data_IF_923281542455
#
_entry.id   IF_923281542455
#
_cell.length_a   1.000
_cell.length_b   1.000
_cell.length_c   1.000
_cell.angle_alpha   90.00
_cell.angle_beta   90.00
_cell.angle_gamma   90.00
#
_symmetry.space_group_name_H-M   'P 1'
#
loop_
_entity.id
_entity.type
_entity.pdbx_description
1 polymer ?
#
# COMPACT_ATOMS: atom_id res chain seq x y z
N UNK A 1 -28.42 8.59 -10.29
CA UNK A 1 -27.27 8.73 -11.20
C UNK A 1 -26.30 8.15 -10.09
N UNK A 2 -25.98 8.28 -8.89
CA UNK A 2 -24.46 7.54 -8.49
C UNK A 2 -24.78 5.88 -8.48
N UNK A 3 -26.37 5.08 -8.43
CA UNK A 3 -25.60 3.57 -8.70
C UNK A 3 -25.58 3.35 -10.07
N UNK A 4 -25.76 4.52 -11.46
CA UNK A 4 -25.46 4.01 -12.42
C UNK A 4 -23.99 4.20 -12.92
N UNK A 5 -23.01 5.11 -11.89
CA UNK A 5 -21.81 5.75 -11.90
C UNK A 5 -21.30 4.44 -11.27
N UNK A 6 -21.62 4.13 -10.51
CA UNK A 6 -21.04 2.67 -9.66
C UNK A 6 -21.36 1.33 -10.41
N UNK A 7 -22.33 0.93 -10.88
CA UNK A 7 -22.49 0.23 -12.14
C UNK A 7 -21.26 0.27 -13.33
N UNK A 8 -20.93 1.37 -13.51
CA UNK A 8 -20.48 1.41 -14.91
C UNK A 8 -19.03 1.11 -14.48
N UNK A 9 -18.67 1.60 -13.46
CA UNK A 9 -17.54 1.38 -12.80
C UNK A 9 -17.11 0.30 -12.75
N UNK A 10 -17.70 -0.83 -11.95
CA UNK A 10 -17.39 -1.91 -11.74
C UNK A 10 -17.50 -2.79 -13.36
N UNK A 11 -17.97 -2.70 -13.88
CA UNK A 11 -18.54 -3.14 -15.62
C UNK A 11 -17.31 -2.38 -15.73
N UNK A 12 -16.24 -1.44 -16.27
CA UNK A 12 -15.27 -1.25 -16.52
C UNK A 12 -14.05 -1.75 -16.31
N UNK A 13 -14.00 -1.87 -14.52
CA UNK A 13 -12.71 -2.56 -13.89
C UNK A 13 -13.07 -3.99 -14.01
N UNK A 14 -14.04 -4.69 -13.90
CA UNK A 14 -13.91 -6.24 -14.50
C UNK A 14 -13.89 -6.31 -15.82
N UNK A 15 -14.19 -5.60 -16.87
CA UNK A 15 -13.77 -6.00 -18.37
C UNK A 15 -12.66 -5.98 -18.63
N UNK A 16 -11.49 -4.59 -17.85
CA UNK A 16 -9.97 -4.28 -18.15
C UNK A 16 -9.75 -5.31 -16.85
N UNK A 17 -9.95 -5.78 -15.92
CA UNK A 17 -9.45 -6.68 -14.96
C UNK A 17 -9.22 -7.95 -15.90
N UNK A 18 -10.41 -8.59 -16.76
CA UNK A 18 -10.64 -9.92 -17.53
C UNK A 18 -9.30 -10.01 -18.58
N UNK A 19 -9.42 -8.28 -19.54
CA UNK A 19 -7.95 -7.64 -20.42
C UNK A 19 -7.11 -8.25 -20.11
N UNK A 20 -6.94 -7.28 -18.90
CA UNK A 20 -5.15 -7.41 -18.32
C UNK A 20 -4.97 -8.35 -17.80
N UNK A 21 -5.53 -9.48 -17.37
CA UNK A 21 -5.13 -10.74 -16.84
C UNK A 21 -4.65 -11.86 -17.87
N UNK A 22 -5.90 -11.36 -18.85
CA UNK A 22 -5.32 -12.73 -20.15
C UNK A 22 -4.11 -12.16 -20.55
N UNK A 23 -4.11 -10.85 -21.07
CA UNK A 23 -2.99 -10.68 -21.36
C UNK A 23 -1.62 -10.79 -20.85
N UNK A 24 -1.95 -10.13 -19.32
CA UNK A 24 -0.59 -10.68 -18.28
C UNK A 24 -0.22 -12.28 -18.55
N UNK A 25 -1.08 -13.13 -18.33
CA UNK A 25 -0.91 -14.50 -18.06
C UNK A 25 -0.12 -14.92 -19.73
N UNK A 26 0.01 -14.43 -20.37
CA UNK A 26 0.94 -14.95 -21.27
C UNK A 26 2.03 -13.95 -21.37
N UNK A 27 2.69 -12.71 -20.85
CA UNK A 27 3.30 -12.33 -20.44
C UNK A 27 4.50 -12.79 -19.38
N UNK A 28 3.52 -13.52 -18.01
CA UNK A 28 4.30 -14.21 -17.16
C UNK A 28 4.93 -15.69 -17.34
N UNK A 29 4.22 -16.21 -18.55
CA UNK A 29 4.48 -17.83 -19.06
C UNK A 29 5.88 -17.40 -19.18
N UNK A 30 5.95 -16.31 -20.41
CA UNK A 30 6.87 -16.10 -21.00
C UNK A 30 8.24 -15.41 -20.48
N UNK A 31 7.87 -14.61 -19.63
CA UNK A 31 8.84 -13.95 -18.41
C UNK A 31 9.60 -15.51 -17.43
N UNK A 32 8.95 -16.27 -16.97
CA UNK A 32 8.72 -17.09 -16.47
C UNK A 32 9.73 -18.58 -16.88
N UNK A 33 9.61 -18.55 -18.18
CA UNK A 33 10.26 -19.44 -19.21
C UNK A 33 11.69 -19.05 -19.69
N UNK A 34 12.38 -17.53 -19.36
CA UNK A 34 12.71 -17.13 -20.45
C UNK A 34 14.01 -15.59 -19.31
N UNK A 35 13.42 -16.18 -17.95
CA UNK A 35 13.72 -14.62 -17.16
C UNK A 35 13.64 -15.53 -16.16
N UNK A 36 15.72 -14.81 -14.94
CA UNK A 36 15.03 -15.20 -13.62
C UNK A 36 14.03 -14.82 -12.96
N UNK A 37 13.91 -15.51 -11.53
CA UNK A 37 13.05 -15.48 -10.58
C UNK A 37 12.77 -14.01 -10.01
N UNK A 38 14.07 -13.34 -9.88
CA UNK A 38 14.28 -12.00 -9.75
C UNK A 38 13.65 -11.13 -10.83
N UNK A 39 13.71 -11.01 -11.92
CA UNK A 39 13.35 -10.38 -13.00
C UNK A 39 11.31 -10.55 -13.24
N UNK A 40 11.34 -11.52 -12.84
CA UNK A 40 10.23 -12.12 -13.08
C UNK A 40 9.14 -11.35 -11.68
N UNK A 41 10.03 -11.08 -10.71
CA UNK A 41 8.98 -10.84 -10.05
C UNK A 41 9.21 -9.04 -9.60
N UNK A 42 10.41 -8.12 -9.99
CA UNK A 42 9.95 -7.15 -10.29
C UNK A 42 9.16 -6.52 -11.51
N UNK A 43 9.06 -7.48 -12.68
CA UNK A 43 8.27 -7.25 -13.80
C UNK A 43 6.58 -7.07 -13.04
N UNK A 44 6.15 -8.33 -12.53
CA UNK A 44 5.16 -8.75 -11.66
C UNK A 44 4.90 -7.41 -10.52
N UNK A 45 5.63 -6.75 -9.99
CA UNK A 45 5.32 -5.43 -9.08
C UNK A 45 5.39 -4.36 -9.99
N UNK A 46 5.75 -3.68 -10.87
CA UNK A 46 5.67 -3.16 -11.52
C UNK A 46 4.32 -3.18 -12.64
N UNK A 47 3.59 -4.39 -13.08
CA UNK A 47 2.53 -4.26 -13.80
C UNK A 47 1.53 -3.83 -12.80
N UNK A 48 1.18 -4.71 -11.39
CA UNK A 48 0.25 -4.01 -10.03
C UNK A 48 0.24 -3.53 -10.13
N UNK A 49 1.63 -2.18 -10.02
CA UNK A 49 1.56 -0.85 -9.95
C UNK A 49 0.67 -0.26 -10.74
N UNK A 50 1.16 -0.77 -12.12
CA UNK A 50 0.40 0.27 -13.31
C UNK A 50 -0.71 -0.35 -13.58
N UNK A 51 -1.44 -1.01 -13.12
CA UNK A 51 -3.00 -2.06 -12.77
C UNK A 51 -3.70 -1.29 -12.21
N UNK A 52 -3.13 -0.60 -10.80
CA UNK A 52 -3.36 0.35 -10.11
C UNK A 52 -3.75 1.74 -10.22
N UNK A 53 -2.70 1.99 -11.20
CA UNK A 53 -2.84 3.61 -11.20
C UNK A 53 -3.78 3.24 -12.62
N UNK A 54 -4.00 2.26 -13.14
CA UNK A 54 -5.08 2.82 -14.24
C UNK A 54 -6.66 2.72 -13.47
N UNK A 55 -6.66 1.49 -12.97
CA UNK A 55 -7.50 1.81 -11.70
C UNK A 55 -8.01 3.45 -11.25
N UNK A 56 -6.76 3.89 -10.45
CA UNK A 56 -7.13 4.85 -9.75
C UNK A 56 -7.13 6.23 -10.50
N UNK A 57 -6.61 6.18 -11.56
CA UNK A 57 -6.46 7.42 -12.50
C UNK A 57 -7.53 7.59 -13.59
N UNK A 58 -7.65 6.25 -14.28
CA UNK A 58 -8.86 6.13 -14.91
C UNK A 58 -9.76 5.98 -14.62
N UNK A 59 -10.94 4.45 -14.34
CA UNK A 59 -11.70 4.47 -13.97
C UNK A 59 -12.33 4.98 -13.14
N UNK A 60 -11.39 5.30 -11.48
CA UNK A 60 -12.28 5.60 -10.28
C UNK A 60 -12.53 7.09 -10.57
N UNK A 61 -12.08 7.81 -11.58
CA UNK A 61 -12.48 9.39 -11.90
C UNK A 61 -14.10 9.46 -11.99
N UNK A 62 -14.67 8.28 -12.20
CA UNK A 62 -16.33 8.25 -12.52
C UNK A 62 -16.62 8.41 -11.03
N UNK A 63 -15.91 8.57 -10.19
CA UNK A 63 -16.67 8.65 -8.83
C UNK A 63 -15.73 9.40 -7.86
N UNK A 64 -14.36 9.61 -7.61
CA UNK A 64 -13.14 9.48 -7.25
C UNK A 64 -12.82 10.25 -7.61
N UNK A 65 -12.32 11.80 -6.92
CA UNK A 65 -10.93 12.31 -7.26
C UNK A 65 -9.49 11.88 -6.41
N UNK A 66 -8.10 11.34 -6.93
CA UNK A 66 -7.83 10.99 -6.32
C UNK A 66 -6.24 11.73 -6.32
N UNK A 67 -5.98 12.85 -5.14
CA UNK A 67 -4.75 13.27 -5.38
C UNK A 67 -3.65 12.51 -4.45
N UNK A 68 -1.94 13.21 -4.93
CA UNK A 68 -1.07 12.70 -4.45
C UNK A 68 -0.08 13.82 -4.23
N UNK A 69 0.26 13.88 -2.72
CA UNK A 69 0.69 15.40 -2.05
C UNK A 69 2.09 14.66 -1.34
N UNK A 70 2.82 14.93 -2.11
CA UNK A 70 4.36 14.63 -1.49
C UNK A 70 5.03 15.95 -0.95
N UNK A 71 4.94 15.69 0.64
CA UNK A 71 5.47 16.90 1.57
C UNK A 71 7.03 16.61 1.84
N UNK A 72 7.77 15.93 1.09
CA UNK A 72 9.34 15.61 1.52
C UNK A 72 10.11 16.55 0.77
N UNK A 73 9.67 17.54 0.58
CA UNK A 73 10.70 18.96 0.00
C UNK A 73 11.88 18.52 -0.79
N UNK A 74 11.38 17.02 -1.90
CA UNK A 74 12.34 17.33 -3.24
C UNK A 74 13.40 16.15 -2.86
N UNK A 75 13.50 15.85 -1.64
CA UNK A 75 14.19 14.42 -1.30
C UNK A 75 13.87 13.35 -1.46
N UNK A 76 13.52 13.40 -2.44
CA UNK A 76 13.47 11.86 -3.02
C UNK A 76 14.45 10.50 -2.64
N UNK A 77 14.99 10.59 -1.98
CA UNK A 77 15.99 9.00 -1.81
C UNK A 77 15.19 7.80 -2.38
N UNK A 78 15.92 7.66 -3.26
CA UNK A 78 15.60 6.27 -3.90
C UNK A 78 16.22 4.90 -2.89
N UNK A 79 16.37 5.33 -1.68
CA UNK A 79 16.84 4.15 -0.55
C UNK A 79 15.84 3.43 -0.29
N UNK A 80 15.53 2.23 -0.28
CA UNK A 80 14.52 1.48 0.60
C UNK A 80 14.06 2.22 1.71
N UNK A 81 13.15 2.24 2.41
CA UNK A 81 12.10 2.78 3.45
C UNK A 81 10.79 1.71 3.53
N UNK A 82 10.54 1.58 4.91
CA UNK A 82 9.46 1.04 5.69
C UNK A 82 8.43 2.50 5.12
N UNK A 83 7.40 2.16 4.82
CA UNK A 83 5.65 3.40 3.92
C UNK A 83 5.28 2.79 5.33
N UNK A 84 4.44 3.31 5.84
CA UNK A 84 3.20 3.43 6.99
C UNK A 84 2.12 4.02 6.82
N UNK A 85 0.78 2.90 6.43
CA UNK A 85 0.01 3.62 5.54
C UNK A 85 -1.41 3.60 7.06
N UNK A 86 -2.29 4.78 7.21
CA UNK A 86 -3.19 4.46 7.70
C UNK A 86 -4.38 3.68 6.93
N UNK A 87 -5.13 2.70 7.30
CA UNK A 87 -6.31 1.71 6.93
C UNK A 87 -7.62 1.88 7.47
N UNK A 88 -8.22 2.54 6.32
CA UNK A 88 -9.50 2.63 6.45
C UNK A 88 -10.54 2.21 5.00
N UNK A 89 -9.99 1.79 4.31
CA UNK A 89 -11.11 1.40 3.25
C UNK A 89 -10.43 -0.14 2.63
N UNK A 90 -10.95 -0.97 1.55
CA UNK A 90 -10.37 -1.81 1.02
C UNK A 90 -9.34 -1.51 -0.17
N UNK A 91 -9.74 -0.23 -0.66
CA UNK A 91 -9.56 0.29 -1.80
C UNK A 91 -8.02 1.00 -1.71
N UNK A 92 -7.64 1.16 -0.08
CA UNK A 92 -6.35 1.36 0.43
C UNK A 92 -4.90 1.08 -0.05
N UNK A 93 -5.33 -0.59 -0.27
CA UNK A 93 -4.03 -1.42 -1.25
C UNK A 93 -3.48 -1.18 -2.56
N UNK A 94 -4.55 -0.41 -3.43
CA UNK A 94 -4.37 -0.38 -4.57
C UNK A 94 -4.05 1.31 -4.71
N UNK A 95 -4.26 2.36 -3.40
CA UNK A 95 -4.28 3.83 -3.45
C UNK A 95 -2.33 3.29 -3.64
N UNK A 96 -1.40 2.65 -2.98
CA UNK A 96 -0.61 2.64 -2.65
C UNK A 96 0.43 2.59 -4.72
N UNK A 97 -0.54 1.89 -5.33
CA UNK A 97 0.24 2.44 -6.58
C UNK A 97 0.73 3.89 -6.77
N UNK A 98 0.30 5.04 -6.34
CA UNK A 98 0.62 6.29 -6.75
C UNK A 98 2.34 6.27 -5.80
N UNK A 99 2.91 5.25 -5.31
CA UNK A 99 3.96 5.63 -4.96
C UNK A 99 5.06 5.67 -5.64
N UNK A 100 6.40 6.37 -5.60
CA UNK A 100 7.62 6.15 -6.49
C UNK A 100 8.43 4.96 -6.17
N UNK A 101 9.22 4.36 -7.43
CA UNK A 101 10.04 3.35 -6.43
C UNK A 101 9.45 1.78 -6.65
N UNK A 102 10.19 1.11 -6.52
CA UNK A 102 10.03 -0.23 -6.50
C UNK A 102 9.24 -0.61 -4.77
N UNK A 103 8.31 -1.48 -4.39
CA UNK A 103 7.92 -1.89 -3.10
C UNK A 103 7.14 -3.38 -2.95
N UNK A 104 6.91 -3.63 -1.71
CA UNK A 104 6.18 -4.91 -1.55
C UNK A 104 5.62 -4.31 -0.45
N UNK A 105 4.08 -5.11 -0.61
CA UNK A 105 3.33 -4.64 -0.06
C UNK A 105 3.27 -5.92 1.44
N UNK A 106 3.09 -5.48 2.37
CA UNK A 106 2.96 -6.34 3.30
C UNK A 106 1.51 -6.48 4.02
N UNK A 107 0.83 -7.77 3.35
CA UNK A 107 -0.68 -8.07 3.56
C UNK A 107 -0.93 -8.87 4.83
N UNK A 108 -1.99 -9.10 4.81
CA UNK A 108 -2.69 -9.93 5.51
C UNK A 108 -3.12 -11.31 4.98
N UNK A 109 -3.31 -12.78 5.51
CA UNK A 109 -3.51 -13.83 4.69
C UNK A 109 -4.90 -13.87 3.64
N UNK A 110 -5.95 -13.10 3.83
CA UNK A 110 -7.13 -12.76 2.90
C UNK A 110 -6.84 -12.81 1.36
N UNK A 111 -6.00 -11.73 1.22
CA UNK A 111 -5.75 -11.17 0.03
C UNK A 111 -4.73 -12.29 -0.87
N UNK A 112 -4.39 -13.32 -0.83
CA UNK A 112 -3.90 -13.94 -0.87
C UNK A 112 -4.53 -15.09 -1.64
N UNK A 113 -5.88 -15.54 -0.83
CA UNK A 113 -7.19 -16.00 -0.58
C UNK A 113 -8.15 -15.66 -2.54
N UNK A 114 -7.60 -14.44 -2.55
CA UNK A 114 -8.59 -13.66 -4.10
C UNK A 114 -7.31 -14.75 -5.22
N UNK A 115 -8.95 -14.73 -5.89
CA UNK A 115 -8.48 -15.62 -7.10
C UNK A 115 -7.74 -14.78 -7.82
N UNK A 116 -6.80 -14.81 -8.84
CA UNK A 116 -5.65 -14.88 -9.47
C UNK A 116 -4.94 -13.33 -8.83
N UNK A 117 -5.48 -12.35 -8.12
CA UNK A 117 -4.92 -11.40 -7.33
C UNK A 117 -3.88 -11.88 -6.67
N UNK A 118 -4.27 -13.14 -5.47
CA UNK A 118 -3.70 -13.47 -4.39
C UNK A 118 -2.39 -14.45 -4.90
N UNK A 119 -2.57 -14.36 -6.34
CA UNK A 119 -1.49 -15.62 -7.23
C UNK A 119 -0.94 -14.52 -7.62
N UNK A 120 -1.24 -13.23 -8.11
CA UNK A 120 -0.29 -12.44 -8.35
C UNK A 120 0.72 -11.74 -7.16
N UNK A 121 -0.15 -11.42 -6.17
CA UNK A 121 1.02 -10.90 -4.82
C UNK A 121 1.81 -11.81 -4.45
N UNK A 122 1.61 -13.39 -4.16
CA UNK A 122 2.49 -14.04 -3.96
C UNK A 122 3.68 -14.41 -5.12
N UNK A 123 3.37 -14.16 -6.27
CA UNK A 123 4.18 -14.31 -7.78
C UNK A 123 5.12 -12.69 -7.16
N UNK A 124 4.74 -11.96 -7.07
CA UNK A 124 5.39 -10.45 -7.62
C UNK A 124 6.01 -10.52 -5.55
N UNK A 125 6.10 -11.53 -4.81
CA UNK A 125 6.73 -11.68 -3.75
C UNK A 125 6.04 -10.60 -2.63
N UNK A 126 4.99 -10.43 -2.47
CA UNK A 126 4.10 -9.97 -1.32
C UNK A 126 4.31 -10.33 -0.31
N UNK A 127 4.52 -9.99 1.29
CA UNK A 127 4.24 -10.96 2.44
C UNK A 127 3.34 -10.66 3.09
N UNK A 128 3.63 -12.21 4.16
CA UNK A 128 2.47 -11.58 5.11
C UNK A 128 3.01 -12.15 6.27
N UNK A 129 2.78 -11.42 7.91
CA UNK A 129 3.15 -11.54 8.95
C UNK A 129 2.86 -12.92 9.51
N UNK A 130 1.44 -12.83 9.19
CA UNK A 130 0.71 -14.44 9.68
C UNK A 130 1.19 -15.76 8.93
N UNK A 131 1.56 -15.72 8.16
CA UNK A 131 2.36 -17.09 7.52
C UNK A 131 3.29 -17.19 7.45
N UNK A 132 4.04 -16.31 8.19
CA UNK A 132 5.75 -17.22 8.69
C UNK A 132 6.58 -16.67 9.74
N UNK A 133 7.18 -17.35 10.41
CA UNK A 133 7.69 -17.07 11.49
C UNK A 133 8.46 -15.19 11.37
N UNK A 134 8.40 -14.25 12.88
CA UNK A 134 9.26 -13.28 12.51
C UNK A 134 10.81 -13.34 11.91
N UNK A 135 11.12 -14.20 12.33
CA UNK A 135 12.72 -14.43 11.92
C UNK A 135 12.58 -14.54 10.43
N UNK A 136 12.16 -15.65 10.01
CA UNK A 136 11.62 -15.43 8.73
C UNK A 136 11.33 -13.99 7.43
N UNK A 137 10.51 -13.47 8.08
CA UNK A 137 9.59 -12.15 7.94
C UNK A 137 10.65 -10.75 8.12
N UNK A 138 11.77 -11.02 8.96
CA UNK A 138 12.62 -10.39 8.72
C UNK A 138 14.14 -10.35 7.58
N UNK A 139 14.34 -12.11 7.86
CA UNK A 139 15.14 -11.61 6.42
C UNK A 139 14.74 -11.76 5.33
N UNK A 140 13.38 -11.89 5.21
CA UNK A 140 12.96 -11.51 3.80
C UNK A 140 13.23 -10.12 3.17
N UNK A 141 12.47 -9.62 4.67
CA UNK A 141 12.60 -8.02 4.49
C UNK A 141 14.28 -7.66 4.31
N UNK A 142 14.77 -8.06 4.85
CA UNK A 142 16.46 -7.65 4.69
C UNK A 142 16.71 -7.86 3.18
N UNK A 143 16.75 -9.06 2.70
CA UNK A 143 16.81 -9.64 1.02
C UNK A 143 16.68 -8.25 0.57
N UNK A 144 14.87 -7.54 0.72
CA UNK A 144 14.01 -6.72 -0.13
C UNK A 144 15.01 -5.20 -0.31
N UNK A 145 15.17 -5.22 1.32
CA UNK A 145 16.04 -3.61 1.59
C UNK A 145 17.69 -3.93 0.81
N UNK A 146 18.10 -4.69 0.70
CA UNK A 146 19.83 -5.35 -0.13
C UNK A 146 19.47 -5.27 -1.56
N UNK A 147 18.16 -5.29 -2.45
CA UNK A 147 17.83 -4.96 -2.98
C UNK A 147 17.33 -3.95 -4.03
N UNK A 148 17.07 -2.59 -2.74
CA UNK A 148 16.79 -1.31 -3.29
C UNK A 148 15.05 -1.30 -3.21
N UNK A 149 14.39 -2.47 -2.36
CA UNK A 149 13.17 -2.52 -2.43
C UNK A 149 12.49 -2.19 -1.34
N UNK A 150 11.86 -1.05 -1.36
CA UNK A 150 10.65 -1.04 -0.04
C UNK A 150 9.96 -1.82 0.76
N UNK A 151 8.97 -1.37 1.77
CA UNK A 151 7.94 -2.28 1.83
C UNK A 151 7.18 -0.94 2.26
N UNK A 152 6.01 -1.71 2.43
CA UNK A 152 4.93 -0.66 2.89
C UNK A 152 3.46 -1.36 3.94
N UNK A 153 3.27 -1.08 4.53
CA UNK A 153 1.90 -2.04 5.37
C UNK A 153 1.04 -0.77 6.20
N UNK A 154 0.00 -1.60 6.53
CA UNK A 154 -0.99 -0.68 7.46
C UNK A 154 -0.79 -1.84 8.96
N UNK A 155 -0.17 -0.91 9.80
CA UNK A 155 0.33 -1.18 11.04
C UNK A 155 -1.05 -1.19 11.91
N UNK A 156 -2.21 -1.12 11.77
CA UNK A 156 -3.60 -1.08 12.38
C UNK A 156 -3.58 -2.54 12.46
N UNK A 157 -3.54 -3.19 10.98
CA UNK A 157 -3.66 -4.83 10.84
C UNK A 157 -5.43 -5.12 10.46
N UNK A 158 -6.10 -3.99 10.60
CA UNK A 158 -7.39 -4.09 10.18
C UNK A 158 -7.95 -2.25 10.22
N UNK A 159 -9.00 -2.44 8.79
CA UNK A 159 -9.64 -0.96 8.35
C UNK A 159 -10.23 -0.25 10.01
N UNK A 160 -9.66 0.99 10.33
CA UNK A 160 -10.40 1.78 11.48
C UNK A 160 -11.73 1.97 11.04
N UNK A 161 -12.85 1.65 11.77
CA UNK A 161 -14.52 2.15 11.91
C UNK A 161 -14.09 3.39 12.50
N UNK A 162 -13.73 4.17 13.28
CA UNK A 162 -13.49 5.20 13.53
C UNK A 162 -13.05 6.67 12.53
N UNK A 163 -13.00 7.64 13.47
CA UNK A 163 -11.98 8.97 12.47
C UNK A 163 -10.27 8.84 12.96
N UNK A 164 -10.41 7.91 14.30
CA UNK A 164 -9.21 7.81 14.79
C UNK A 164 -9.13 6.56 14.36
N UNK A 165 -7.34 6.90 14.02
CA UNK A 165 -6.68 5.46 13.78
C UNK A 165 -6.71 4.45 15.43
N UNK A 166 -6.33 2.95 14.52
CA UNK A 166 -6.45 2.11 15.82
C UNK A 166 -5.12 1.93 16.02
N UNK A 167 -4.62 1.29 17.23
CA UNK A 167 -3.82 0.88 17.88
C UNK A 167 -2.37 0.34 16.55
N UNK A 168 -1.25 0.28 16.65
CA UNK A 168 -0.57 0.05 15.59
C UNK A 168 0.27 -0.86 15.88
N UNK A 169 0.48 -2.06 15.58
CA UNK A 169 1.14 -3.13 15.85
C UNK A 169 3.39 -2.78 15.80
N UNK A 170 4.02 -3.50 16.26
CA UNK A 170 5.51 -2.85 16.44
C UNK A 170 6.24 -3.72 14.88
N UNK A 171 5.33 -4.46 14.45
CA UNK A 171 6.20 -5.39 13.41
C UNK A 171 7.21 -4.83 12.60
N UNK A 172 6.93 -3.52 11.57
CA UNK A 172 7.37 -2.85 11.11
C UNK A 172 8.09 -1.99 11.56
N UNK A 173 7.59 -1.44 12.75
CA UNK A 173 8.68 -0.61 13.32
C UNK A 173 10.06 -1.37 13.92
N UNK A 174 9.91 -2.12 14.25
CA UNK A 174 10.99 -3.23 14.47
C UNK A 174 12.08 -3.41 13.26
N UNK A 175 11.22 -4.07 12.17
CA UNK A 175 11.84 -4.22 10.98
C UNK A 175 13.07 -2.59 10.69
N UNK A 176 11.88 -1.66 10.53
CA UNK A 176 12.79 -0.65 10.44
C UNK A 176 14.22 -0.20 11.32
N UNK A 177 14.00 -0.36 12.43
CA UNK A 177 14.82 -0.27 13.27
C UNK A 177 15.98 -1.29 13.41
N UNK A 178 16.07 -2.67 13.10
CA UNK A 178 16.57 -4.01 12.78
C UNK A 178 17.66 -3.55 11.48
N UNK A 179 17.21 -2.99 10.34
CA UNK A 179 17.93 -2.58 9.37
C UNK A 179 18.20 -1.01 9.21
N UNK A 180 17.89 -0.31 10.34
CA UNK A 180 18.48 1.25 10.34
C UNK A 180 17.73 1.88 8.94
N UNK A 181 16.62 1.61 8.44
CA UNK A 181 15.47 2.46 7.98
C UNK A 181 14.80 3.54 8.08
N UNK A 182 14.54 4.68 7.10
CA UNK A 182 13.68 5.69 7.73
C UNK A 182 12.53 5.27 7.43
N UNK A 183 11.36 5.67 7.92
CA UNK A 183 10.04 5.26 7.82
C UNK A 183 9.47 6.67 7.16
N UNK A 184 8.63 6.28 6.75
CA UNK A 184 7.79 7.46 5.48
C UNK A 184 6.40 7.02 6.06
N UNK A 185 5.41 8.00 6.71
CA UNK A 185 4.16 7.95 6.84
C UNK A 185 3.66 8.58 6.00
N UNK A 186 2.16 7.74 5.99
CA UNK A 186 1.30 8.02 4.54
C UNK A 186 -0.54 8.35 5.29
N UNK A 187 -0.30 9.21 5.03
CA UNK A 187 -2.12 9.93 5.48
C UNK A 187 -2.87 9.81 4.08
N UNK A 188 -3.74 8.66 4.65
CA UNK A 188 -4.90 8.59 3.59
C UNK A 188 -6.22 9.32 4.17
N UNK A 189 -6.60 10.24 3.19
CA UNK A 189 -8.14 11.18 4.04
C UNK A 189 -9.01 10.69 2.85
N UNK A 190 -10.19 10.69 3.39
CA UNK A 190 -11.24 10.97 2.27
C UNK A 190 -11.80 9.27 1.72
N UNK A 191 -11.15 8.30 2.18
CA UNK A 191 -11.21 7.42 1.66
C UNK A 191 -12.22 5.93 2.38
N UNK A 192 -12.60 6.43 3.88
CA UNK A 192 -13.26 5.60 4.50
C UNK A 192 -14.91 4.95 3.49
N UNK A 193 -15.16 5.73 3.26
CA UNK A 193 -16.31 4.94 2.49
C UNK A 193 -16.54 5.16 0.78
N UNK A 194 -15.12 4.47 0.40
CA UNK A 194 -14.65 4.41 -0.71
C UNK A 194 -13.92 3.13 -1.32
N UNK A 195 -14.80 1.92 -1.12
CA UNK A 195 -16.00 1.51 -0.62
C UNK A 195 -16.16 1.58 0.71
N UNK A 196 -17.37 1.73 1.40
CA UNK A 196 -17.74 1.26 2.74
C UNK A 196 -17.55 0.30 3.09
N UNK A 197 -17.14 0.08 4.66
CA UNK A 197 -17.40 -1.36 5.11
C UNK A 197 -18.22 -2.36 4.67
N UNK A 198 -17.89 -3.88 4.51
CA UNK A 198 -19.36 -4.69 3.99
C UNK A 198 -19.80 -4.04 2.63
N UNK A 199 -19.78 -3.02 1.87
CA UNK A 199 -20.29 -2.64 0.56
C UNK A 199 -19.36 -2.64 -0.74
N UNK A 200 -19.76 -2.66 -1.78
CA UNK A 200 -19.27 -2.57 -3.24
C UNK A 200 -19.64 -1.10 -3.30
N UNK A 201 -20.78 -0.33 -2.76
CA UNK A 201 -20.98 1.07 -2.93
C UNK A 201 -19.71 2.05 -2.90
N UNK A 202 -19.23 2.99 -3.86
CA UNK A 202 -18.24 3.94 -3.70
C UNK A 202 -19.09 4.82 -3.45
N UNK A 203 -18.98 5.81 -2.40
CA UNK A 203 -19.18 7.13 -2.66
C UNK A 203 -18.64 7.87 -3.51
N UNK A 204 -18.98 9.02 -4.04
CA UNK A 204 -18.01 9.99 -4.69
C UNK A 204 -17.56 10.97 -4.10
N UNK A 205 -16.38 11.36 -4.38
CA UNK A 205 -15.81 12.77 -3.68
C UNK A 205 -14.11 12.25 -3.79
N UNK A 206 -13.17 13.21 -2.71
CA UNK A 206 -11.83 13.32 -3.08
C UNK A 206 -11.27 12.10 -1.95
N UNK A 207 -10.09 11.76 -2.33
CA UNK A 207 -8.91 10.88 -1.73
C UNK A 207 -8.01 11.70 -2.33
N UNK A 208 -7.11 12.11 -0.53
CA UNK A 208 -5.56 12.42 -0.54
C UNK A 208 -4.61 11.55 -0.41
N UNK A 209 -4.02 11.39 -0.65
CA UNK A 209 -2.61 10.23 -0.21
C UNK A 209 -1.29 11.27 0.28
N UNK A 210 -1.50 11.69 1.43
CA UNK A 210 -0.33 12.71 1.77
C UNK A 210 1.06 11.84 2.12
N UNK A 211 1.63 12.10 1.42
CA UNK A 211 3.53 11.55 2.07
C UNK A 211 4.38 12.93 3.33
N UNK A 212 4.20 12.15 3.96
CA UNK A 212 4.60 12.94 5.01
C UNK A 212 6.60 12.96 5.12
N UNK A 213 7.15 13.79 5.76
CA UNK A 213 8.49 14.04 6.02
C UNK A 213 8.75 12.29 6.53
N UNK A 214 9.79 12.09 5.86
CA UNK A 214 10.77 10.54 6.46
C UNK A 214 10.96 10.80 8.11
N UNK A 215 10.78 9.84 8.89
CA UNK A 215 11.12 10.18 10.04
C UNK A 215 12.86 8.75 9.84
N UNK A 216 14.05 9.80 9.68
CA UNK A 216 15.17 9.34 9.49
C UNK A 216 15.62 8.24 11.04
N UNK A 217 16.36 7.48 10.67
CA UNK A 217 17.32 6.40 11.47
C UNK A 217 17.78 7.03 12.80
N UNK A 218 18.65 8.49 12.61
CA UNK A 218 19.02 9.42 13.60
C UNK A 218 18.14 9.98 15.19
N UNK A 219 16.47 10.20 14.22
CA UNK A 219 15.84 10.87 15.25
C UNK A 219 15.05 9.83 16.40
N UNK A 220 15.21 8.88 15.76
CA UNK A 220 14.90 7.03 16.53
C UNK A 220 15.49 5.93 17.08
N UNK A 221 16.58 6.61 16.48
CA UNK A 221 17.63 5.16 17.26
C UNK A 221 17.41 4.66 18.34
N UNK A 222 17.39 5.68 19.23
CA UNK A 222 17.22 5.24 20.94
C UNK A 222 16.00 4.73 21.51
N UNK A 223 15.05 4.71 20.30
CA UNK A 223 13.55 5.20 20.60
C UNK A 223 13.55 2.76 20.77
N UNK A 224 12.63 2.57 22.16
CA UNK A 224 12.15 1.05 21.43
C UNK A 224 11.29 1.12 20.14
N UNK A 225 10.77 -0.22 19.42
CA UNK A 225 9.93 -0.38 18.80
C UNK A 225 8.23 -0.03 19.30
N UNK A 226 8.50 -0.12 20.33
CA UNK A 226 7.11 0.27 21.06
C UNK A 226 6.88 2.02 21.05
N UNK A 227 7.73 2.75 21.31
CA UNK A 227 7.75 3.66 21.11
C UNK A 227 8.17 4.54 19.91
N UNK A 228 8.82 4.09 18.83
CA UNK A 228 8.76 4.47 17.89
C UNK A 228 7.21 4.28 16.86
N UNK A 229 6.81 2.97 17.33
CA UNK A 229 5.06 2.69 16.14
C UNK A 229 4.45 4.22 17.20
N UNK A 230 4.29 4.40 18.43
CA UNK A 230 3.51 5.67 18.89
C UNK A 230 3.67 6.95 18.21
N UNK A 231 5.08 7.10 18.33
CA UNK A 231 5.60 8.48 17.74
C UNK A 231 4.88 8.61 16.62
N UNK A 232 5.04 7.57 15.45
CA UNK A 232 4.77 7.47 14.32
C UNK A 232 2.91 7.53 14.00
N UNK A 233 2.40 6.85 15.42
CA UNK A 233 1.12 7.32 14.75
C UNK A 233 0.35 8.78 15.39
N UNK A 234 1.30 9.57 16.13
CA UNK A 234 1.16 10.64 17.26
C UNK A 234 1.02 11.72 16.06
N UNK A 235 2.52 11.59 15.23
CA UNK A 235 2.44 12.21 14.13
C UNK A 235 1.27 12.29 12.94
N UNK A 236 1.16 11.27 12.68
CA UNK A 236 -0.32 10.94 11.60
C UNK A 236 -1.41 11.58 12.15
N UNK A 237 -1.82 10.79 13.40
CA UNK A 237 -2.81 11.68 14.10
C UNK A 237 -3.09 12.74 13.99
N UNK A 238 -1.80 13.83 14.69
CA UNK A 238 -2.53 14.92 14.47
C UNK A 238 -2.64 15.76 13.05
N UNK A 239 -1.87 15.30 11.48
CA UNK A 239 -1.52 14.95 10.65
C UNK A 239 -3.17 15.35 10.40
N UNK A 240 -3.56 14.42 10.30
CA UNK A 240 -5.13 13.85 10.20
C UNK A 240 -5.87 14.83 11.28
N UNK A 241 -5.76 15.06 12.21
CA UNK A 241 -6.77 15.86 12.83
C UNK A 241 -6.92 17.39 12.48
N UNK A 242 -5.93 18.04 11.69
CA UNK A 242 -5.86 18.81 11.28
C UNK A 242 -6.52 19.34 9.80
N UNK A 243 -6.51 18.10 9.20
CA UNK A 243 -6.95 18.13 7.80
C UNK A 243 -8.46 17.38 7.84
N UNK A 244 -8.81 17.54 8.97
CA UNK A 244 -10.28 16.73 9.09
C UNK A 244 -11.61 17.43 8.14
N UNK A 245 -11.35 19.10 7.49
CA UNK A 245 -12.44 19.72 7.18
C UNK A 245 -11.60 19.66 5.65
N UNK A 246 -10.82 19.28 5.10
CA UNK A 246 -10.68 19.20 3.97
C UNK A 246 -11.86 17.54 2.82
N UNK A 247 -12.39 16.71 3.87
CA UNK A 247 -12.35 15.72 3.48
C UNK A 247 -14.42 15.75 3.12
#
# INVERSE_FOLDING_TARGET
>A
MIFFKNLLFFILVSTFTIIFFLFFGIILIFIRVFSSKTIAQKTLRFLIVCYGRIIIFGFARILVKVKFIDSSEGKQALDPCVYVANHSSASDAFLMGVLPGEFVQIVNLWPFKIPILGLCARLAGYLSIRSMSFVDFSKECKLLFSNNISIIGFPEGTRSVSSQMGKFHSTLFRIAKENNLKIVPLCILGNKDKPLRGSLKINPGNIEIHKLPAIDYNEYEHFSSFELKNYTRAKMQIFIDQHKEVI
#
